data_IF_067714982438
#
_entry.id   IF_067714982438
#
_cell.length_a   1.000
_cell.length_b   1.000
_cell.length_c   1.000
_cell.angle_alpha   90.00
_cell.angle_beta   90.00
_cell.angle_gamma   90.00
#
_symmetry.space_group_name_H-M   'P 1'
#
loop_
_entity.id
_entity.type
_entity.pdbx_description
1 polymer ?
#
# COMPACT_ATOMS: atom_id res chain seq x y z
N UNK A 1 2.57 29.62 -0.58
CA UNK A 1 2.55 29.30 -1.63
C UNK A 1 1.43 28.47 -1.86
N UNK A 2 0.21 28.30 -2.87
CA UNK A 2 -0.64 27.61 -2.71
C UNK A 2 -0.29 26.55 -4.15
N UNK A 3 0.42 25.36 -3.69
CA UNK A 3 0.53 24.50 -4.75
C UNK A 3 -1.21 24.24 -5.19
N UNK A 4 -1.74 24.13 -6.89
CA UNK A 4 -2.72 23.59 -7.07
C UNK A 4 -1.87 22.12 -8.04
N UNK A 5 -2.56 21.18 -7.45
CA UNK A 5 -2.35 19.74 -7.67
C UNK A 5 -3.90 18.95 -8.41
N UNK A 6 -3.61 18.74 -9.62
CA UNK A 6 -4.87 18.25 -10.91
C UNK A 6 -4.65 16.51 -10.89
N UNK A 7 -5.71 16.11 -10.57
CA UNK A 7 -5.59 14.63 -10.92
C UNK A 7 -5.76 14.61 -12.35
N UNK A 8 -4.96 13.76 -13.18
CA UNK A 8 -4.55 13.40 -14.59
C UNK A 8 -5.88 12.09 -15.23
N UNK A 9 -6.25 11.61 -13.99
CA UNK A 9 -7.34 10.61 -14.33
C UNK A 9 -8.44 10.04 -14.07
N UNK A 10 -9.38 11.40 -14.31
CA UNK A 10 -10.60 11.18 -13.32
C UNK A 10 -11.85 10.49 -14.26
N UNK A 11 -11.25 9.73 -15.14
CA UNK A 11 -11.87 8.57 -15.84
C UNK A 11 -12.11 7.18 -15.01
N UNK A 12 -11.14 7.17 -14.35
CA UNK A 12 -10.87 6.12 -13.58
C UNK A 12 -10.98 6.37 -11.98
N UNK A 13 -12.28 6.74 -11.46
CA UNK A 13 -12.29 7.04 -10.33
C UNK A 13 -12.92 5.93 -9.51
N UNK A 14 -12.06 5.52 -8.34
CA UNK A 14 -12.10 3.59 -8.01
C UNK A 14 -13.85 3.35 -7.14
N UNK A 15 -14.22 4.74 -6.49
CA UNK A 15 -15.37 4.94 -5.68
C UNK A 15 -16.18 3.78 -6.11
N UNK A 16 -16.69 4.09 -7.89
CA UNK A 16 -17.58 3.27 -7.53
C UNK A 16 -17.48 2.06 -8.56
N UNK A 17 -15.90 1.60 -8.45
CA UNK A 17 -16.05 0.28 -9.08
C UNK A 17 -16.14 -1.16 -8.24
N UNK A 18 -16.87 -2.00 -8.61
CA UNK A 18 -17.63 -3.08 -7.73
C UNK A 18 -16.72 -3.93 -7.07
N UNK A 19 -15.48 -3.68 -7.39
CA UNK A 19 -14.58 -4.41 -7.12
C UNK A 19 -13.31 -3.80 -5.69
N UNK A 20 -13.52 -2.71 -5.63
CA UNK A 20 -12.66 -1.83 -4.85
C UNK A 20 -13.47 -1.93 -3.60
N UNK A 21 -14.70 -1.42 -3.47
CA UNK A 21 -15.27 -1.33 -2.07
C UNK A 21 -15.42 -2.35 -1.17
N UNK A 22 -16.09 -3.38 -2.21
CA UNK A 22 -16.52 -5.09 -0.62
C UNK A 22 -14.71 -5.34 -0.45
N UNK A 23 -14.18 -5.30 0.93
CA UNK A 23 -13.20 -5.95 1.07
C UNK A 23 -12.67 -7.18 0.30
N UNK A 24 -13.73 -8.44 0.01
CA UNK A 24 -13.76 -9.37 -0.61
C UNK A 24 -13.60 -9.67 -1.83
N UNK A 25 -13.77 -8.54 -2.35
CA UNK A 25 -14.33 -8.72 -4.23
C UNK A 25 -12.70 -8.37 -4.65
N UNK A 26 -11.39 -7.74 -3.82
CA UNK A 26 -10.23 -7.60 -4.23
C UNK A 26 -9.50 -9.15 -4.99
N UNK A 27 -9.86 -10.18 -4.77
CA UNK A 27 -9.81 -11.54 -4.78
C UNK A 27 -10.24 -11.78 -6.90
N UNK A 28 -11.39 -10.58 -6.86
CA UNK A 28 -11.85 -10.25 -8.36
C UNK A 28 -10.55 -9.33 -9.34
N UNK A 29 -9.82 -8.80 -8.93
CA UNK A 29 -9.46 -7.13 -9.42
C UNK A 29 -8.01 -7.60 -10.24
N UNK A 30 -7.87 -9.06 -10.20
CA UNK A 30 -6.41 -9.72 -11.13
C UNK A 30 -7.16 -9.90 -12.60
N UNK A 31 -6.70 -9.01 -13.62
CA UNK A 31 -6.76 -9.12 -14.79
C UNK A 31 -8.19 -8.51 -15.28
N UNK A 32 -8.96 -7.61 -14.18
CA UNK A 32 -9.88 -6.73 -14.46
C UNK A 32 -9.40 -5.56 -15.16
N UNK A 33 -10.52 -4.74 -15.65
CA UNK A 33 -10.54 -3.73 -16.50
C UNK A 33 -9.42 -2.32 -15.25
N UNK A 34 -9.54 -3.09 -13.90
CA UNK A 34 -8.83 -1.83 -13.24
C UNK A 34 -7.22 -2.83 -13.06
N UNK A 35 -6.70 -3.70 -13.51
CA UNK A 35 -5.43 -4.07 -13.67
C UNK A 35 -4.50 -4.04 -14.85
N UNK A 36 -3.04 -3.04 -14.71
CA UNK A 36 -2.40 -3.20 -15.81
C UNK A 36 -2.31 -4.44 -16.50
N UNK A 37 -2.09 -5.72 -15.42
CA UNK A 37 -2.39 -6.85 -16.21
C UNK A 37 -0.37 -7.09 -16.20
N UNK A 38 0.51 -6.47 -15.94
CA UNK A 38 1.71 -6.77 -17.03
C UNK A 38 1.82 -8.19 -16.39
N UNK A 39 2.95 -8.60 -17.51
CA UNK A 39 3.89 -9.91 -17.68
C UNK A 39 5.26 -9.70 -17.82
N UNK A 40 5.86 -10.09 -16.41
CA UNK A 40 7.37 -10.41 -16.54
C UNK A 40 7.63 -11.00 -17.93
N UNK A 41 8.95 -10.99 -17.89
CA UNK A 41 9.64 -11.64 -19.30
C UNK A 41 9.70 -12.77 -18.80
N UNK A 42 9.61 -13.73 -20.12
CA UNK A 42 10.08 -15.26 -19.90
C UNK A 42 10.98 -15.53 -18.55
N UNK A 43 10.92 -16.40 -17.05
CA UNK A 43 11.57 -16.47 -16.07
C UNK A 43 12.62 -17.67 -16.82
N UNK A 44 13.77 -18.07 -16.55
CA UNK A 44 14.16 -19.03 -16.76
C UNK A 44 14.15 -19.97 -15.68
N UNK A 45 14.10 -19.84 -14.49
CA UNK A 45 13.99 -20.87 -13.03
C UNK A 45 12.99 -20.78 -12.78
N UNK A 46 11.87 -20.37 -13.52
CA UNK A 46 10.08 -21.11 -13.83
C UNK A 46 9.61 -21.50 -14.79
N UNK A 47 10.70 -21.99 -15.49
CA UNK A 47 10.43 -22.93 -16.62
C UNK A 47 10.20 -22.34 -17.97
N UNK A 48 10.98 -20.81 -17.59
CA UNK A 48 10.43 -19.73 -19.02
C UNK A 48 8.51 -19.51 -18.86
N UNK A 49 8.28 -19.25 -17.85
CA UNK A 49 6.93 -18.94 -17.78
C UNK A 49 7.18 -16.98 -17.36
N UNK A 50 6.07 -16.88 -18.09
CA UNK A 50 5.73 -15.22 -17.77
C UNK A 50 4.66 -15.57 -16.19
N UNK A 51 5.26 -14.02 -15.49
CA UNK A 51 4.40 -14.04 -14.14
C UNK A 51 3.80 -13.13 -14.33
N UNK A 52 2.54 -12.94 -13.86
CA UNK A 52 1.80 -11.93 -13.59
C UNK A 52 2.35 -11.12 -12.54
N UNK A 53 1.88 -9.72 -12.88
CA UNK A 53 2.62 -8.58 -11.80
C UNK A 53 1.31 -7.73 -12.34
N UNK A 54 0.36 -8.34 -11.10
CA UNK A 54 -0.69 -7.24 -10.69
C UNK A 54 -0.20 -6.22 -10.56
N UNK A 55 -1.16 -4.98 -11.07
CA UNK A 55 -0.82 -3.53 -10.58
C UNK A 55 -1.97 -2.90 -10.95
N UNK A 56 -2.47 -2.11 -9.55
CA UNK A 56 -3.95 -1.39 -9.97
C UNK A 56 -3.73 -0.27 -11.21
N UNK A 57 -4.62 0.22 -11.56
CA UNK A 57 -4.63 0.85 -12.89
C UNK A 57 -6.35 1.47 -12.53
N UNK A 58 -6.24 2.14 -11.58
CA UNK A 58 -6.68 3.39 -10.93
C UNK A 58 -6.51 4.38 -10.27
N UNK A 59 -7.51 5.50 -9.70
CA UNK A 59 -6.86 6.41 -8.85
C UNK A 59 -6.81 5.44 -7.40
N UNK A 60 -5.66 6.08 -6.75
CA UNK A 60 -4.96 5.07 -5.70
C UNK A 60 -4.09 4.19 -5.96
N UNK A 61 -4.09 3.78 -7.09
CA UNK A 61 -2.74 2.73 -7.89
C UNK A 61 -3.24 1.32 -6.92
N UNK A 62 -1.91 0.97 -6.76
CA UNK A 62 -1.97 -0.73 -6.00
C UNK A 62 -3.07 -0.67 -4.84
N UNK A 63 -3.26 0.25 -4.27
CA UNK A 63 -4.38 0.42 -2.77
C UNK A 63 -5.88 0.24 -3.01
N UNK A 64 -5.94 0.38 -4.25
CA UNK A 64 -7.16 0.44 -4.62
C UNK A 64 -7.58 -1.26 -5.21
N UNK A 65 -6.50 -1.97 -5.11
CA UNK A 65 -6.73 -3.59 -5.69
C UNK A 65 -5.91 -4.40 -4.78
N UNK A 66 -5.35 -3.87 -3.77
CA UNK A 66 -5.02 -5.11 -2.77
C UNK A 66 -5.25 -5.66 -1.89
N UNK A 67 -5.24 -6.80 -0.58
CA UNK A 67 -5.62 -7.31 -0.01
C UNK A 67 -6.39 -6.48 1.84
N UNK A 68 -6.03 -5.18 1.34
CA UNK A 68 -6.47 -4.49 2.71
C UNK A 68 -5.45 -4.72 3.85
N UNK A 69 -4.44 -5.45 3.79
CA UNK A 69 -3.82 -5.37 4.46
C UNK A 69 -2.86 -4.48 5.10
N UNK A 70 -2.50 -4.11 6.36
CA UNK A 70 -1.90 -3.17 7.30
C UNK A 70 -0.80 -4.02 7.86
N UNK A 71 0.53 -3.84 7.56
CA UNK A 71 1.29 -4.03 8.36
C UNK A 71 2.89 -3.63 8.02
N UNK A 72 3.45 -3.58 9.54
CA UNK A 72 4.86 -3.26 9.04
C UNK A 72 5.63 -3.92 8.87
N UNK A 73 7.09 -3.82 8.89
CA UNK A 73 8.06 -4.99 8.58
C UNK A 73 8.81 -5.00 9.62
N UNK A 74 9.73 -5.54 9.85
CA UNK A 74 10.53 -5.41 11.31
C UNK A 74 11.17 -4.09 11.41
N UNK A 75 11.51 -3.86 12.56
CA UNK A 75 12.72 -2.64 12.64
C UNK A 75 14.16 -2.61 11.99
N UNK A 76 14.38 -4.21 11.91
CA UNK A 76 15.80 -4.31 11.60
C UNK A 76 15.89 -3.97 9.88
N UNK A 77 14.61 -3.89 9.33
CA UNK A 77 14.47 -3.95 7.39
C UNK A 77 14.44 -2.46 7.82
N UNK A 78 14.06 -1.53 8.22
CA UNK A 78 14.37 0.14 8.38
C UNK A 78 15.75 0.39 8.49
N UNK A 79 16.54 -0.22 9.86
CA UNK A 79 17.60 -0.07 10.28
C UNK A 79 18.59 0.13 9.35
N UNK A 80 18.57 -1.31 8.38
CA UNK A 80 19.14 -1.39 7.19
C UNK A 80 19.02 -0.48 6.28
N UNK A 81 18.28 0.07 5.64
CA UNK A 81 17.70 0.97 4.48
C UNK A 81 18.15 2.27 5.29
N UNK A 82 18.34 2.30 6.48
CA UNK A 82 18.68 3.62 7.16
C UNK A 82 20.91 3.83 6.84
N UNK A 83 21.22 2.56 7.11
CA UNK A 83 22.57 2.46 6.54
C UNK A 83 23.01 2.51 5.11
N UNK A 84 22.05 1.84 4.33
CA UNK A 84 22.43 1.32 3.02
C UNK A 84 22.60 2.96 2.24
N UNK A 85 21.37 4.04 2.93
CA UNK A 85 21.26 5.39 2.59
C UNK A 85 21.76 6.50 2.92
N UNK A 86 22.64 5.67 4.33
CA UNK A 86 23.15 7.00 5.28
C UNK A 86 22.29 7.88 5.62
N UNK A 87 21.00 7.56 6.25
CA UNK A 87 20.52 8.75 6.76
C UNK A 87 19.22 8.08 7.57
N UNK A 88 19.37 8.09 8.94
CA UNK A 88 18.66 7.52 9.90
C UNK A 88 17.35 8.19 10.05
N UNK A 89 16.76 9.11 9.42
CA UNK A 89 15.22 9.10 9.23
C UNK A 89 14.63 7.87 8.63
N UNK A 90 15.26 6.86 7.86
CA UNK A 90 15.17 5.75 7.44
C UNK A 90 14.90 4.46 8.55
N UNK A 91 15.41 4.77 9.30
CA UNK A 91 15.51 3.99 10.53
C UNK A 91 14.09 3.84 11.34
N UNK A 92 14.20 2.70 11.37
CA UNK A 92 12.57 2.16 12.32
C UNK A 92 12.13 3.03 13.53
N UNK A 93 12.96 3.83 13.65
CA UNK A 93 12.43 4.69 15.18
C UNK A 93 12.37 6.68 14.47
N UNK A 94 13.25 6.29 13.23
CA UNK A 94 13.50 7.28 12.07
C UNK A 94 11.69 7.87 11.44
N UNK A 95 11.36 6.39 10.73
CA UNK A 95 9.68 6.05 10.00
C UNK A 95 9.01 6.08 11.65
N UNK A 96 8.72 5.91 12.35
CA UNK A 96 7.65 5.45 13.52
C UNK A 96 6.97 7.06 13.96
N UNK A 97 6.97 8.39 13.89
CA UNK A 97 6.44 9.03 13.60
C UNK A 97 5.50 9.18 12.59
N UNK A 98 5.89 8.92 11.10
CA UNK A 98 5.24 9.19 9.97
C UNK A 98 4.19 7.73 9.94
N UNK A 99 4.46 6.41 10.22
CA UNK A 99 3.84 5.69 10.71
C UNK A 99 2.67 5.84 11.43
N UNK A 100 2.29 6.34 12.51
CA UNK A 100 1.90 6.99 13.42
C UNK A 100 1.03 8.19 12.97
N UNK A 101 1.20 9.29 12.05
CA UNK A 101 1.03 10.25 11.76
C UNK A 101 -0.44 10.04 10.20
N UNK A 102 -0.20 8.52 10.04
CA UNK A 102 -1.05 8.22 9.14
C UNK A 102 -2.29 7.24 9.29
N UNK A 103 -1.51 6.49 10.30
CA UNK A 103 -2.77 5.98 11.06
C UNK A 103 -3.74 6.19 12.09
N UNK A 104 -4.87 5.93 12.19
CA UNK A 104 -6.10 6.00 12.98
C UNK A 104 -6.36 4.59 13.14
N UNK A 105 -5.61 3.84 14.13
CA UNK A 105 -6.10 2.47 14.67
C UNK A 105 -7.23 2.49 15.97
N UNK A 106 -8.03 1.45 15.56
CA UNK A 106 -9.17 1.15 16.31
C UNK A 106 -8.82 0.18 17.72
N UNK A 107 -8.31 -0.81 17.37
CA UNK A 107 -7.96 -1.53 18.44
C UNK A 107 -7.97 -0.80 19.99
N UNK A 108 -8.20 -0.50 21.10
CA UNK A 108 -8.59 0.46 22.11
C UNK A 108 -6.67 -0.14 23.52
N UNK A 109 -6.75 -1.94 22.83
CA UNK A 109 -5.72 -2.62 23.57
C UNK A 109 -4.81 -2.49 22.85
N UNK A 110 -3.95 -1.96 22.18
CA UNK A 110 -2.90 -1.93 20.67
C UNK A 110 -2.15 -1.12 21.74
N UNK A 111 -0.49 -1.04 21.69
CA UNK A 111 0.77 -0.44 22.33
C UNK A 111 0.76 1.16 21.57
N UNK A 112 -0.02 1.92 22.61
CA UNK A 112 0.07 3.28 22.09
C UNK A 112 1.24 4.29 21.63
N UNK A 113 2.49 3.44 21.94
CA UNK A 113 3.89 4.05 21.53
C UNK A 113 4.03 3.61 19.90
N UNK A 114 3.58 2.01 19.44
CA UNK A 114 3.40 1.68 18.13
C UNK A 114 2.35 2.65 17.12
N UNK A 115 1.54 2.72 17.68
CA UNK A 115 -0.08 3.10 16.64
C UNK A 115 -0.19 4.68 16.83
N UNK A 116 -0.97 5.11 15.63
CA UNK A 116 -1.14 6.08 15.65
C UNK A 116 -3.03 6.08 15.77
N UNK A 117 -3.75 7.19 16.56
CA UNK A 117 -5.20 7.51 16.22
C UNK A 117 -5.84 8.55 15.72
N UNK A 118 -5.08 9.83 15.12
CA UNK A 118 -5.68 10.29 14.43
C UNK A 118 -5.31 10.47 12.76
N UNK A 119 -5.07 9.94 12.51
CA UNK A 119 -4.26 9.78 11.11
C UNK A 119 -5.55 9.82 9.95
N UNK A 120 -5.67 9.30 8.58
CA UNK A 120 -6.32 9.48 7.67
C UNK A 120 -6.91 8.23 7.09
N UNK A 121 -5.85 6.81 7.14
CA UNK A 121 -6.47 5.76 7.53
C UNK A 121 -6.71 4.61 8.33
N UNK A 122 -7.74 4.46 8.38
CA UNK A 122 -8.34 3.75 9.39
C UNK A 122 -7.95 1.87 9.13
N UNK A 123 -7.78 1.73 9.99
CA UNK A 123 -7.03 0.25 10.36
C UNK A 123 -7.85 -0.10 11.81
N UNK A 124 -7.86 -1.57 11.86
CA UNK A 124 -8.39 -2.34 12.82
C UNK A 124 -7.56 -3.97 12.62
N UNK A 125 -7.79 -4.12 13.94
CA UNK A 125 -7.42 -5.93 14.43
C UNK A 125 -8.59 -6.43 13.91
N UNK A 126 -8.31 -8.17 12.93
CA UNK A 126 -9.45 -9.26 12.61
C UNK A 126 -9.41 -9.90 13.65
#
# INVERSE_FOLDING_TARGET
>A
MNARISDQQPEKNPERHPLIGPPFACFQAHYSDIDWAYKSVPQAPLNNREVHLAQGKALSGGTAVNYGTWTRGSSADYDEWAKLVGDETWSYNGSLPYFKKVEHHLDPNCDPEQHGFDGSTHTSTI
#
